data_IF_128984185308
#
_entry.id   IF_128984185308
#
_cell.length_a   1.000
_cell.length_b   1.000
_cell.length_c   1.000
_cell.angle_alpha   90.00
_cell.angle_beta   90.00
_cell.angle_gamma   90.00
#
_symmetry.space_group_name_H-M   'P 1'
#
loop_
_entity.id
_entity.type
_entity.pdbx_description
1 polymer ?
#
# COMPACT_ATOMS: atom_id res chain seq x y z
N UNK A 1 -3.60 13.06 3.27
CA UNK A 1 -4.47 12.24 3.25
C UNK A 1 -4.78 10.71 4.03
N UNK A 2 -5.16 10.31 4.68
CA UNK A 2 -5.13 8.74 4.93
C UNK A 2 -6.30 7.98 4.58
N UNK A 3 -5.77 6.87 4.20
CA UNK A 3 -6.98 5.86 3.12
C UNK A 3 -6.30 4.61 3.45
N UNK A 4 -7.43 3.86 4.15
CA UNK A 4 -7.34 2.85 4.79
C UNK A 4 -8.15 1.54 3.40
N UNK A 5 -7.29 0.79 3.10
CA UNK A 5 -7.93 -0.02 2.00
C UNK A 5 -8.91 0.43 0.92
N UNK A 6 -7.92 1.59 0.22
CA UNK A 6 -8.71 2.13 -0.66
C UNK A 6 -9.31 1.14 -2.20
N UNK A 7 -8.58 -0.18 -2.25
CA UNK A 7 -8.75 -1.05 -3.09
C UNK A 7 -9.74 -1.94 -2.83
N UNK A 8 -10.08 -2.04 -1.51
CA UNK A 8 -11.17 -3.18 -1.93
C UNK A 8 -11.33 -4.57 -2.27
N UNK A 9 -12.80 -5.11 -2.66
CA UNK A 9 -12.96 -6.32 -3.19
C UNK A 9 -13.14 -5.70 -4.90
N UNK A 10 -12.48 -4.48 -5.38
CA UNK A 10 -12.99 -4.54 -6.52
C UNK A 10 -12.06 -5.02 -7.35
N UNK A 11 -13.23 -5.14 -8.73
CA UNK A 11 -12.62 -5.19 -9.75
C UNK A 11 -10.96 -4.81 -10.91
N UNK A 12 -9.97 -5.61 -11.10
CA UNK A 12 -8.79 -4.56 -11.66
C UNK A 12 -8.84 -3.24 -12.42
N UNK A 13 -10.18 -2.87 -13.00
CA UNK A 13 -10.15 -2.23 -13.97
C UNK A 13 -10.49 -1.07 -12.72
N UNK A 14 -11.06 -1.40 -12.10
CA UNK A 14 -11.63 -0.47 -11.13
C UNK A 14 -10.02 0.21 -9.83
N UNK A 15 -9.63 -0.80 -9.98
CA UNK A 15 -8.27 -0.73 -8.74
C UNK A 15 -7.56 0.09 -9.51
N UNK A 16 -7.43 0.10 -10.61
CA UNK A 16 -6.37 0.25 -11.81
C UNK A 16 -6.70 2.43 -12.16
N UNK A 17 -7.86 2.61 -11.69
CA UNK A 17 -8.66 3.83 -12.00
C UNK A 17 -8.19 4.70 -10.52
N UNK A 18 -8.54 3.65 -9.72
CA UNK A 18 -8.61 4.65 -8.47
C UNK A 18 -6.71 4.84 -8.04
N UNK A 19 -6.03 3.82 -8.14
CA UNK A 19 -3.96 4.19 -8.02
C UNK A 19 -3.58 5.18 -8.96
N UNK A 20 -4.37 5.12 -9.94
CA UNK A 20 -4.15 7.03 -11.25
C UNK A 20 -4.46 8.05 -10.38
N UNK A 21 -5.46 7.86 -9.93
CA UNK A 21 -6.35 9.11 -9.16
C UNK A 21 -5.59 9.60 -7.69
N UNK A 22 -5.37 8.19 -6.49
CA UNK A 22 -4.55 8.55 -5.50
C UNK A 22 -3.88 10.06 -4.98
N UNK A 23 -2.65 9.39 -6.26
CA UNK A 23 -1.51 10.67 -6.20
C UNK A 23 -2.18 11.84 -6.56
N UNK A 24 -2.93 12.15 -7.11
CA UNK A 24 -3.38 13.56 -7.32
C UNK A 24 -4.42 14.28 -6.34
N UNK A 25 -4.91 13.63 -5.44
CA UNK A 25 -5.77 14.21 -4.39
C UNK A 25 -5.09 14.89 -3.03
N UNK A 26 -4.15 14.92 -3.42
CA UNK A 26 -3.21 15.74 -2.17
C UNK A 26 -1.91 16.20 -2.25
N UNK A 27 -1.65 16.72 -1.53
CA UNK A 27 0.51 16.75 -1.63
C UNK A 27 0.88 16.12 -0.85
N UNK A 28 -0.13 15.17 0.47
CA UNK A 28 0.64 13.86 0.78
C UNK A 28 -0.50 12.98 0.73
N UNK A 29 -0.28 11.59 0.27
CA UNK A 29 -1.10 10.65 0.59
C UNK A 29 -0.29 8.83 1.29
N UNK A 30 -1.16 8.73 2.31
CA UNK A 30 -0.51 7.84 2.53
C UNK A 30 -1.29 6.25 2.36
N UNK A 31 -1.29 5.19 2.12
CA UNK A 31 -2.46 4.37 1.69
C UNK A 31 -1.75 2.88 2.47
N UNK A 32 -2.86 2.86 3.20
CA UNK A 32 -2.83 1.30 3.94
C UNK A 32 -3.30 0.45 2.89
N UNK A 33 -2.92 -1.06 2.62
CA UNK A 33 -3.28 -2.38 1.83
C UNK A 33 -2.26 -3.20 2.59
N UNK A 34 -3.63 -4.60 2.24
CA UNK A 34 -3.05 -5.85 2.33
C UNK A 34 -2.43 -6.36 1.06
N UNK A 35 -1.92 -7.84 1.33
CA UNK A 35 -0.85 -8.21 0.09
C UNK A 35 -2.28 -8.59 -0.65
N UNK A 36 -3.58 -9.14 -0.57
CA UNK A 36 -4.44 -9.18 -1.75
C UNK A 36 -4.61 -8.06 -2.31
N UNK A 37 -4.54 -6.94 -1.78
CA UNK A 37 -5.52 -5.30 -2.29
C UNK A 37 -3.95 -5.21 -3.36
N UNK A 38 -2.73 -5.42 -3.03
CA UNK A 38 -1.25 -5.16 -3.88
C UNK A 38 -1.79 -5.98 -4.96
N UNK A 39 -2.60 -5.78 -6.36
CA UNK A 39 -2.41 -6.38 -7.30
C UNK A 39 -1.58 -5.66 -8.51
N UNK A 40 -1.34 -6.32 -9.22
CA UNK A 40 0.23 -5.64 -9.93
C UNK A 40 -0.73 -4.89 -11.08
N UNK A 41 -2.23 -4.14 -11.25
CA UNK A 41 -2.71 -2.77 -11.24
C UNK A 41 -2.71 -1.76 -10.50
N UNK A 42 -2.56 -2.06 -9.02
CA UNK A 42 -2.28 -1.03 -8.25
C UNK A 42 -0.93 -0.71 -7.96
N UNK A 43 -0.13 -2.20 -8.10
CA UNK A 43 1.59 -2.09 -7.86
C UNK A 43 2.25 -1.01 -9.00
N UNK A 44 1.63 -1.07 -10.32
CA UNK A 44 1.89 -0.63 -11.30
C UNK A 44 1.72 0.50 -11.72
N UNK A 45 0.91 0.96 -11.02
CA UNK A 45 0.25 2.82 -10.98
C UNK A 45 1.28 3.60 -9.59
N UNK A 46 1.08 2.63 -8.35
CA UNK A 46 1.72 3.12 -7.50
C UNK A 46 3.23 3.10 -7.13
N UNK A 47 4.14 1.65 -7.67
CA UNK A 47 5.30 1.59 -7.20
C UNK A 47 6.32 2.30 -7.81
N UNK A 48 6.09 3.07 -8.74
CA UNK A 48 6.68 4.33 -10.00
C UNK A 48 6.49 5.69 -9.02
N UNK A 49 5.42 5.87 -8.04
CA UNK A 49 4.90 7.15 -7.38
C UNK A 49 5.40 6.95 -6.11
N UNK A 50 5.30 5.89 -5.42
CA UNK A 50 5.73 5.74 -3.98
C UNK A 50 7.15 6.39 -3.65
N UNK A 51 7.06 7.52 -3.20
CA UNK A 51 8.50 7.59 -2.70
C UNK A 51 9.14 7.10 -1.35
N UNK A 52 7.93 6.18 -1.03
CA UNK A 52 8.56 5.50 0.58
C UNK A 52 7.74 4.17 0.58
N UNK A 53 7.80 3.02 0.51
CA UNK A 53 7.18 1.90 1.01
C UNK A 53 7.58 1.01 2.23
N UNK A 54 6.64 0.57 2.67
CA UNK A 54 7.11 0.21 4.07
C UNK A 54 6.35 -1.48 4.42
N UNK A 55 6.71 -2.40 4.81
CA UNK A 55 6.02 -3.78 4.94
C UNK A 55 5.62 -3.80 6.68
N UNK A 56 4.94 -3.48 6.80
CA UNK A 56 3.94 -4.21 8.48
C UNK A 56 4.48 -5.81 8.45
N UNK A 57 5.51 -6.48 9.64
CA UNK A 57 5.41 -7.49 9.77
C UNK A 57 4.85 -7.79 11.05
N UNK A 58 4.13 -8.88 10.78
CA UNK A 58 3.05 -9.14 12.32
C UNK A 58 4.28 -10.67 13.23
N UNK A 59 4.82 -10.19 14.31
CA UNK A 59 5.41 -11.42 15.14
C UNK A 59 4.67 -11.76 16.07
N UNK A 60 4.45 -13.61 15.92
CA UNK A 60 3.83 -13.82 17.59
C UNK A 60 5.25 -14.88 18.16
N UNK A 61 5.33 -13.69 18.84
CA UNK A 61 6.76 -14.82 19.53
C UNK A 61 5.77 -15.06 21.24
N UNK A 62 6.06 -16.28 21.59
CA UNK A 62 5.54 -17.16 22.89
C UNK A 62 4.82 -16.12 24.09
N UNK A 63 6.02 -14.83 23.97
CA UNK A 63 6.16 -13.94 25.06
C UNK A 63 5.09 -12.80 25.14
N UNK A 64 5.02 -12.22 24.17
CA UNK A 64 4.16 -10.80 23.19
C UNK A 64 4.47 -10.90 21.91
N UNK A 65 3.55 -10.40 21.22
CA UNK A 65 2.69 -10.22 19.78
C UNK A 65 3.23 -8.56 19.86
N UNK A 66 3.91 -8.19 18.66
CA UNK A 66 4.51 -7.39 18.00
C UNK A 66 4.35 -6.96 16.66
N UNK A 67 4.01 -5.88 16.19
CA UNK A 67 4.41 -5.71 14.69
C UNK A 67 5.10 -4.48 14.23
N UNK A 68 6.56 -5.16 13.27
CA UNK A 68 7.64 -4.38 12.97
C UNK A 68 7.45 -3.45 11.67
N UNK A 69 7.69 -2.43 11.73
CA UNK A 69 7.36 -1.70 10.07
C UNK A 69 8.81 -1.41 9.35
N UNK A 70 8.98 -2.16 8.53
CA UNK A 70 10.55 -2.72 7.75
C UNK A 70 9.92 -1.54 6.75
N UNK A 71 11.37 -1.13 6.05
CA UNK A 71 11.42 -0.32 4.45
C UNK A 71 11.62 -1.45 3.41
N UNK A 72 10.54 -1.58 2.55
CA UNK A 72 10.93 -2.61 1.36
C UNK A 72 11.77 -1.36 0.59
N UNK A 73 13.48 -2.17 1.24
CA UNK A 73 14.44 -1.59 0.34
C UNK A 73 14.50 -1.66 -1.48
N UNK A 74 13.64 -0.70 -1.92
CA UNK A 74 13.97 -0.40 -3.13
C UNK A 74 13.56 1.06 -3.64
N UNK A 75 14.53 2.03 -3.30
CA UNK A 75 14.64 3.07 -3.67
C UNK A 75 15.12 3.04 -5.10
N UNK A 76 14.24 2.97 -6.16
CA UNK A 76 14.25 3.13 -7.28
C UNK A 76 15.19 4.59 -8.16
#
# INVERSE_FOLDING_TARGET
MLMDSPFGYLDPTYQRRVSQKLPEMAEQVVVLVTESQWSDAVAGELADIAGQRYKLQYHDEQKYEYTEIVPTGETY
#
